data_IF_118735423740
#
_entry.id   IF_118735423740
#
_cell.length_a   1.000
_cell.length_b   1.000
_cell.length_c   1.000
_cell.angle_alpha   90.00
_cell.angle_beta   90.00
_cell.angle_gamma   90.00
#
_symmetry.space_group_name_H-M   'P 1'
#
loop_
_entity.id
_entity.type
_entity.pdbx_description
1 polymer ?
#
# COMPACT_ATOMS: atom_id res chain seq x y z
N UNK A 1 10.90 -11.24 -6.01
CA UNK A 1 9.81 -10.38 -6.08
C UNK A 1 8.87 -10.04 -4.89
N UNK A 2 8.85 -9.45 -4.24
CA UNK A 2 8.04 -8.94 -3.63
C UNK A 2 6.87 -7.74 -3.46
N UNK A 3 5.75 -7.88 -3.34
CA UNK A 3 4.97 -6.62 -3.55
C UNK A 3 4.71 -6.32 -2.09
N UNK A 4 4.35 -5.03 -2.04
CA UNK A 4 4.00 -4.53 -0.92
C UNK A 4 2.95 -3.37 -1.47
N UNK A 5 1.97 -3.39 -0.57
CA UNK A 5 0.44 -2.20 -0.72
C UNK A 5 0.60 -0.86 0.31
N UNK A 6 0.83 0.05 -0.43
CA UNK A 6 0.61 1.46 -0.03
C UNK A 6 -0.58 2.20 -0.43
N UNK A 7 -1.04 2.23 1.30
CA UNK A 7 -2.39 2.93 1.37
C UNK A 7 -2.78 4.40 1.59
N UNK A 8 -3.69 4.81 2.13
CA UNK A 8 -3.64 6.80 2.35
C UNK A 8 -2.77 7.47 1.43
N UNK A 9 -2.92 6.92 0.16
CA UNK A 9 -1.68 8.27 -0.46
C UNK A 9 -3.22 9.12 -0.83
N UNK A 10 -2.26 10.30 -1.18
CA UNK A 10 -2.99 11.40 -1.81
C UNK A 10 -3.23 11.41 -2.78
N UNK A 11 -4.85 12.25 -3.33
CA UNK A 11 -5.62 11.98 -5.02
C UNK A 11 -4.57 12.46 -6.13
N UNK A 12 -3.38 13.28 -4.90
CA UNK A 12 -2.38 13.94 -6.02
C UNK A 12 -1.58 13.14 -6.58
N UNK A 13 -1.25 11.68 -5.85
CA UNK A 13 0.01 10.92 -5.93
C UNK A 13 -0.25 10.10 -7.10
N UNK A 14 0.62 10.07 -8.08
CA UNK A 14 0.97 9.19 -8.76
C UNK A 14 1.73 7.86 -9.04
N UNK A 15 1.79 7.21 -10.28
CA UNK A 15 2.82 6.20 -10.41
C UNK A 15 3.95 6.64 -10.24
N UNK A 16 4.26 7.82 -10.98
CA UNK A 16 5.76 8.47 -10.62
C UNK A 16 5.98 8.65 -9.21
N UNK A 17 5.19 9.46 -8.66
CA UNK A 17 5.52 9.90 -7.60
C UNK A 17 5.91 8.96 -6.32
N UNK A 18 4.78 8.02 -6.64
CA UNK A 18 5.28 6.61 -5.95
C UNK A 18 6.52 5.70 -6.18
N UNK A 19 6.66 5.89 -7.18
CA UNK A 19 8.32 5.18 -7.49
C UNK A 19 9.07 6.11 -7.12
N UNK A 20 9.53 7.52 -7.45
CA UNK A 20 10.34 7.90 -6.32
C UNK A 20 10.58 7.57 -5.83
N UNK A 21 9.83 8.05 -4.81
CA UNK A 21 9.48 7.93 -2.94
C UNK A 21 10.13 6.34 -2.72
N UNK A 22 9.25 5.29 -3.59
CA UNK A 22 9.96 4.22 -2.61
C UNK A 22 11.57 3.53 -3.28
N UNK A 23 11.66 3.98 -4.70
CA UNK A 23 13.05 3.71 -5.31
C UNK A 23 14.04 4.20 -4.18
N UNK A 24 14.05 4.68 -2.87
CA UNK A 24 15.33 5.59 -2.06
C UNK A 24 15.36 4.00 -2.00
N UNK A 25 14.57 2.77 -1.07
CA UNK A 25 14.87 1.71 -0.53
C UNK A 25 15.19 0.49 -1.08
N UNK A 26 14.94 0.39 -2.58
CA UNK A 26 16.14 -0.57 -3.44
C UNK A 26 15.11 -0.52 -4.83
N UNK A 27 15.48 -1.37 -5.39
CA UNK A 27 14.85 -1.48 -7.00
C UNK A 27 13.47 -1.53 -7.16
N UNK A 28 12.86 -0.89 -7.33
CA UNK A 28 11.15 -1.08 -7.78
C UNK A 28 10.92 -1.04 -9.34
N UNK A 29 10.64 -2.72 -9.33
CA UNK A 29 10.09 -3.05 -10.44
C UNK A 29 9.09 -3.16 -11.27
N UNK A 30 8.06 -2.43 -10.30
CA UNK A 30 6.67 -2.36 -10.61
C UNK A 30 5.98 -1.46 -9.82
N UNK A 31 5.49 -0.34 -10.01
CA UNK A 31 4.36 0.72 -9.32
C UNK A 31 3.48 1.35 -10.12
N UNK A 32 2.20 0.98 -9.34
CA UNK A 32 0.89 1.31 -10.14
C UNK A 32 -0.17 1.66 -8.38
N UNK A 33 -0.27 2.66 -8.94
CA UNK A 33 -1.41 3.48 -8.20
C UNK A 33 -2.80 3.46 -8.92
N UNK A 34 -3.64 2.85 -8.15
CA UNK A 34 -5.43 2.10 -8.09
C UNK A 34 -6.20 3.61 -9.02
N UNK A 35 -6.78 3.66 -9.84
CA UNK A 35 -7.53 5.01 -10.02
C UNK A 35 -8.43 3.98 -10.42
N UNK A 36 -9.75 5.25 -10.11
CA UNK A 36 -10.89 5.12 -10.51
C UNK A 36 -11.04 4.95 -11.93
N UNK A 37 -11.58 4.23 -12.96
CA UNK A 37 -12.18 3.98 -14.13
C UNK A 37 -12.71 5.07 -14.35
N UNK A 38 -14.07 5.05 -14.10
CA UNK A 38 -14.86 6.41 -14.56
C UNK A 38 -14.23 7.43 -14.21
N UNK A 39 -14.13 8.00 -13.32
CA UNK A 39 -13.37 9.36 -12.70
C UNK A 39 -11.69 9.60 -13.45
N UNK A 40 -11.05 8.62 -13.62
CA UNK A 40 -9.52 8.87 -13.28
C UNK A 40 -9.09 9.43 -12.46
N UNK A 41 -9.79 9.23 -11.38
CA UNK A 41 -9.20 9.65 -9.98
C UNK A 41 -8.55 8.87 -9.04
N UNK A 42 -7.59 9.14 -8.57
CA UNK A 42 -6.94 7.86 -7.51
C UNK A 42 -7.39 7.80 -5.99
N UNK A 43 -7.63 6.52 -6.22
CA UNK A 43 -8.51 5.38 -4.96
C UNK A 43 -7.93 5.90 -3.96
N UNK A 44 -7.07 6.30 -3.21
CA UNK A 44 -5.64 6.85 -2.33
C UNK A 44 -5.30 5.30 -2.16
N UNK A 45 -4.68 4.35 -3.23
CA UNK A 45 -3.60 3.09 -2.48
C UNK A 45 -3.52 3.36 -3.99
N UNK A 46 -2.07 2.26 -3.77
CA UNK A 46 -1.38 1.71 -4.79
C UNK A 46 -0.48 0.38 -4.68
N UNK A 47 0.52 -0.34 -5.47
CA UNK A 47 1.32 -1.39 -5.18
C UNK A 47 2.71 -1.17 -5.50
N UNK A 48 3.60 -1.34 -4.82
CA UNK A 48 4.85 -1.37 -5.46
C UNK A 48 5.73 -2.98 -5.16
N UNK A 49 6.17 -3.19 -6.49
CA UNK A 49 6.82 -4.69 -6.46
C UNK A 49 8.23 -4.41 -6.50
N UNK A 50 8.92 -4.79 -5.36
CA UNK A 50 10.54 -4.76 -5.47
C UNK A 50 11.03 -6.43 -6.39
N UNK A 51 12.39 -6.29 -6.40
CA UNK A 51 13.22 -7.05 -6.64
C UNK A 51 13.06 -8.36 -5.68
N UNK A 52 13.79 -7.93 -4.60
CA UNK A 52 13.88 -8.80 -2.92
C UNK A 52 13.16 -8.82 -2.01
N UNK A 53 12.68 -8.94 -1.12
CA UNK A 53 11.77 -9.02 0.22
C UNK A 53 12.99 -8.08 0.92
N UNK A 54 13.48 -8.11 1.30
CA UNK A 54 14.65 -7.26 2.14
C UNK A 54 14.62 -5.86 1.62
N UNK A 55 14.10 -5.55 0.18
CA UNK A 55 14.25 -4.10 -0.09
C UNK A 55 12.46 -4.07 0.00
N UNK A 56 11.69 -4.55 0.13
CA UNK A 56 10.35 -4.40 0.51
C UNK A 56 10.07 -4.44 1.79
N UNK A 57 10.85 -4.91 2.83
CA UNK A 57 11.04 -4.76 4.25
C UNK A 57 11.28 -3.41 4.48
N UNK A 58 12.48 -3.31 4.37
CA UNK A 58 13.32 -1.94 4.22
C UNK A 58 12.42 -0.64 4.00
N UNK A 59 11.56 -0.44 2.55
CA UNK A 59 10.50 0.11 2.26
C UNK A 59 9.19 -0.04 3.29
N UNK A 60 8.59 -0.79 3.54
CA UNK A 60 7.98 -1.05 4.32
C UNK A 60 8.20 0.19 6.23
N UNK A 61 9.54 -0.68 6.57
CA UNK A 61 10.25 0.18 8.06
C UNK A 61 9.91 1.45 7.74
N UNK A 62 10.96 1.87 6.16
CA UNK A 62 10.95 3.39 6.57
C UNK A 62 10.03 4.35 6.09
N UNK A 63 9.06 3.42 5.65
CA UNK A 63 7.55 4.21 4.54
C UNK A 63 6.40 4.40 5.47
N UNK A 64 5.95 3.66 6.28
CA UNK A 64 5.06 3.52 6.78
C UNK A 64 4.65 4.24 7.84
N UNK A 65 3.49 5.03 7.72
CA UNK A 65 3.59 6.46 8.58
C UNK A 65 4.22 7.62 8.42
N UNK A 66 4.93 7.38 7.36
CA UNK A 66 5.79 8.70 6.48
C UNK A 66 4.59 10.08 5.89
N UNK A 67 5.23 11.14 5.93
CA UNK A 67 4.14 11.81 4.93
C UNK A 67 4.89 11.63 3.14
N UNK A 68 3.20 12.00 2.42
CA UNK A 68 3.90 11.67 1.01
C UNK A 68 2.83 12.40 0.73
N UNK A 69 2.77 13.85 -0.25
CA UNK A 69 2.30 14.39 -0.73
C UNK A 69 1.44 15.26 0.09
N UNK A 70 1.47 15.28 1.39
CA UNK A 70 1.07 16.44 2.48
C UNK A 70 -0.07 14.90 3.55
N UNK A 71 -0.13 14.15 2.72
CA UNK A 71 -0.39 12.57 3.66
C UNK A 71 0.19 11.60 4.14
N UNK A 72 -0.23 11.29 5.61
CA UNK A 72 0.71 10.28 6.17
C UNK A 72 -0.35 8.87 5.34
N UNK A 73 1.64 8.13 4.77
CA UNK A 73 0.97 6.84 4.38
C UNK A 73 0.97 5.80 4.99
N UNK A 74 0.52 4.64 4.78
CA UNK A 74 0.36 3.12 5.40
C UNK A 74 1.23 2.25 4.21
N UNK A 75 2.02 1.60 5.05
CA UNK A 75 3.07 0.55 3.97
C UNK A 75 3.04 -0.66 4.93
N UNK A 76 2.28 -2.07 3.97
CA UNK A 76 2.22 -3.39 4.48
C UNK A 76 2.53 -3.74 3.23
N UNK A 77 3.18 -5.11 3.91
CA UNK A 77 3.56 -6.62 3.14
C UNK A 77 2.08 -6.86 2.08
N UNK A 78 2.03 -6.53 0.73
CA UNK A 78 0.56 -7.29 0.23
C UNK A 78 0.52 -8.61 -0.15
N UNK A 79 -0.51 -8.48 0.51
CA UNK A 79 -0.90 -10.28 0.65
C UNK A 79 -1.81 -10.75 -0.61
N UNK A 80 -0.37 -11.46 -1.39
CA UNK A 80 -1.70 -11.98 -2.64
C UNK A 80 -2.71 -12.97 -2.12
N UNK A 81 -4.04 -12.32 -1.54
CA UNK A 81 -4.80 -13.09 -1.20
C UNK A 81 -6.33 -12.69 -2.61
N UNK A 82 -5.87 -13.28 -4.05
CA UNK A 82 -7.23 -13.68 -4.39
C UNK A 82 -7.96 -14.14 -3.57
N UNK A 83 -8.88 -13.23 -3.21
CA UNK A 83 -10.50 -13.46 -2.91
C UNK A 83 -10.27 -13.65 -0.97
N UNK A 84 -11.25 -12.95 -0.62
CA UNK A 84 -11.25 -12.78 0.79
C UNK A 84 -11.80 -11.70 1.24
N UNK A 85 -13.02 -11.25 1.80
CA UNK A 85 -13.44 -10.37 2.18
C UNK A 85 -13.06 -9.90 3.54
N UNK A 86 -12.55 -8.74 4.12
CA UNK A 86 -12.45 -8.62 5.78
C UNK A 86 -13.90 -8.21 5.79
N UNK A 87 -14.60 -9.32 6.17
CA UNK A 87 -15.56 -8.63 6.82
C UNK A 87 -15.40 -8.82 8.78
N UNK A 88 -15.59 -7.61 8.78
CA UNK A 88 -15.28 -7.17 10.64
C UNK A 88 -16.17 -7.93 11.29
N UNK A 89 -15.23 -9.11 11.91
CA UNK A 89 -16.16 -9.76 12.97
C UNK A 89 -15.09 -9.99 14.61
N UNK A 90 -15.32 -8.39 15.07
CA UNK A 90 -15.06 -7.88 16.01
C UNK A 90 -15.09 -9.46 17.35
N UNK A 91 -15.00 -8.97 18.62
CA UNK A 91 -14.84 -10.57 19.17
C UNK A 91 -16.11 -10.86 19.96
N UNK A 92 -17.12 -12.01 19.75
CA UNK A 92 -17.97 -12.59 20.34
C UNK A 92 -17.69 -12.46 21.79
N UNK A 93 -18.41 -10.98 22.64
CA UNK A 93 -18.64 -11.42 23.70
C UNK A 93 -20.11 -11.52 23.76
N UNK A 94 -20.94 -12.13 24.31
CA UNK A 94 -22.35 -12.18 24.88
C UNK A 94 -22.37 -13.50 26.20
N UNK A 95 -21.47 -13.56 27.14
CA UNK A 95 -22.54 -14.29 28.07
C UNK A 95 -23.74 -13.59 28.53
N UNK A 96 -24.64 -14.59 28.80
CA UNK A 96 -25.49 -14.41 29.37
C UNK A 96 -26.35 -15.38 29.29
N UNK A 97 -26.15 -15.95 30.93
CA UNK A 97 -27.59 -16.99 31.46
C UNK A 97 -28.00 -17.99 30.64
#
# INVERSE_FOLDING_TARGET
MSKIFVGKLSWNTTNDTLHAAFSEFGQVVDSIVMVDRETGRSRGFGFVTYNTEEEATAAIEGMNGQELDGRTISVNVANARGGGGRGGGGPSKSLYL
#
